data_IF_451232039044
#
_entry.id   IF_451232039044
#
_cell.length_a   1.000
_cell.length_b   1.000
_cell.length_c   1.000
_cell.angle_alpha   90.00
_cell.angle_beta   90.00
_cell.angle_gamma   90.00
#
_symmetry.space_group_name_H-M   'P 1'
#
loop_
_entity.id
_entity.type
_entity.pdbx_description
1 polymer ?
#
# COMPACT_ATOMS: atom_id res chain seq x y z
N UNK A 1 -0.93 -26.01 -7.14
CA UNK A 1 -1.66 -27.24 -6.95
C UNK A 1 -2.92 -26.80 -6.22
N UNK A 2 -4.18 -27.94 -6.39
CA UNK A 2 -5.46 -27.32 -5.43
C UNK A 2 -5.59 -27.59 -3.88
N UNK A 3 -4.43 -28.24 -3.55
CA UNK A 3 -4.70 -28.37 -2.06
C UNK A 3 -3.98 -27.34 -1.19
N UNK A 4 -4.13 -27.45 0.12
CA UNK A 4 -4.22 -26.46 1.30
C UNK A 4 -2.76 -26.65 1.97
N UNK A 5 -1.84 -25.41 1.89
CA UNK A 5 -0.82 -25.80 2.83
C UNK A 5 -0.93 -24.69 4.16
N UNK A 6 -0.37 -25.23 5.13
CA UNK A 6 -0.46 -24.73 6.63
C UNK A 6 0.47 -24.23 7.25
N UNK A 7 1.44 -23.61 7.34
CA UNK A 7 2.69 -23.15 7.91
C UNK A 7 2.14 -22.41 9.36
N UNK A 8 3.23 -22.78 10.36
CA UNK A 8 3.31 -21.83 11.67
C UNK A 8 4.47 -22.10 11.78
N UNK A 9 5.12 -19.98 12.24
CA UNK A 9 6.52 -20.09 12.45
C UNK A 9 6.17 -19.19 13.91
N UNK A 10 6.60 -19.86 15.05
CA UNK A 10 6.75 -19.76 16.23
C UNK A 10 7.93 -18.25 16.72
N UNK A 11 8.64 -18.24 15.53
CA UNK A 11 10.21 -17.39 15.94
C UNK A 11 10.84 -16.65 14.41
N UNK A 12 10.08 -16.72 13.76
CA UNK A 12 10.54 -15.99 12.33
C UNK A 12 9.78 -16.11 11.78
N UNK A 13 10.27 -15.77 10.15
CA UNK A 13 9.31 -16.25 8.90
C UNK A 13 8.76 -17.25 8.87
N UNK A 14 7.03 -16.96 7.72
CA UNK A 14 6.37 -18.39 7.64
C UNK A 14 6.73 -19.39 6.56
N UNK A 15 7.15 -18.56 5.36
CA UNK A 15 7.88 -18.97 4.31
C UNK A 15 9.14 -18.11 3.57
N UNK A 16 10.00 -18.44 3.17
CA UNK A 16 11.68 -17.63 2.80
C UNK A 16 12.01 -18.19 1.42
N UNK A 17 11.96 -16.92 0.63
CA UNK A 17 12.69 -17.27 -0.65
C UNK A 17 13.84 -16.64 -0.09
N UNK A 18 15.55 -17.30 -0.97
CA UNK A 18 15.90 -16.30 -1.28
C UNK A 18 16.74 -15.64 -2.92
N UNK A 19 15.79 -16.24 -3.60
CA UNK A 19 15.58 -15.52 -5.14
C UNK A 19 13.87 -15.18 -5.29
N UNK A 20 13.06 -15.40 -5.95
CA UNK A 20 11.78 -15.51 -6.34
C UNK A 20 10.63 -16.38 -5.30
N UNK A 21 9.57 -16.10 -4.94
CA UNK A 21 8.11 -17.08 -4.48
C UNK A 21 7.00 -16.50 -5.15
N UNK A 22 6.65 -17.91 -6.02
CA UNK A 22 5.64 -17.86 -6.27
C UNK A 22 4.54 -18.41 -6.20
N UNK A 23 3.19 -17.89 -6.53
CA UNK A 23 2.31 -18.80 -5.65
C UNK A 23 0.98 -18.61 -6.60
N UNK A 24 0.90 -19.76 -7.50
CA UNK A 24 0.03 -19.89 -8.76
C UNK A 24 -0.71 -20.47 -8.41
N UNK A 25 -1.69 -20.87 -7.40
CA UNK A 25 -2.43 -21.36 -7.29
C UNK A 25 -2.91 -22.36 -5.75
N UNK A 26 -4.04 -22.50 -5.49
CA UNK A 26 -4.47 -23.39 -3.79
C UNK A 26 -4.77 -22.57 -2.78
N UNK A 27 -4.49 -23.04 -1.20
CA UNK A 27 -4.90 -22.25 -0.30
C UNK A 27 -3.60 -22.19 0.69
N UNK A 28 -3.35 -21.38 0.97
CA UNK A 28 -2.26 -21.16 1.88
C UNK A 28 -2.24 -20.44 3.20
N UNK A 29 -2.23 -21.04 4.28
CA UNK A 29 -2.34 -20.38 5.58
C UNK A 29 -1.01 -20.65 6.31
N UNK A 30 -1.05 -19.06 6.67
CA UNK A 30 0.32 -19.07 7.52
C UNK A 30 0.16 -18.05 8.82
N UNK A 31 0.92 -18.36 9.68
CA UNK A 31 0.77 -17.19 10.92
C UNK A 31 2.33 -17.83 11.23
N UNK A 32 2.66 -16.39 11.22
CA UNK A 32 4.35 -16.11 11.34
C UNK A 32 4.69 -14.90 12.87
N UNK A 33 5.36 -15.13 13.54
CA UNK A 33 6.32 -13.91 14.36
C UNK A 33 6.61 -12.93 13.84
N UNK A 34 7.62 -13.14 12.50
CA UNK A 34 8.52 -11.87 11.77
C UNK A 34 7.35 -11.94 10.41
N UNK A 35 7.59 -11.79 9.05
CA UNK A 35 6.87 -12.03 8.08
C UNK A 35 6.43 -13.00 7.79
N UNK A 36 5.02 -13.40 6.95
CA UNK A 36 4.39 -14.36 6.47
C UNK A 36 5.00 -14.87 5.54
N UNK A 37 5.58 -14.37 4.58
CA UNK A 37 5.74 -14.52 2.88
C UNK A 37 7.17 -13.41 2.89
N UNK A 38 8.22 -14.00 2.31
CA UNK A 38 9.44 -13.25 2.32
C UNK A 38 10.45 -13.98 1.17
N UNK A 39 10.52 -12.68 0.33
CA UNK A 39 11.25 -13.04 -0.94
C UNK A 39 12.08 -12.32 -1.01
N UNK A 40 13.37 -12.26 -1.25
CA UNK A 40 14.75 -11.55 -2.10
C UNK A 40 14.35 -10.50 -3.56
N UNK A 41 13.79 -11.30 -3.83
CA UNK A 41 13.56 -11.12 -5.89
C UNK A 41 12.45 -10.18 -5.57
N UNK A 42 11.49 -11.53 -6.15
CA UNK A 42 9.89 -11.02 -6.04
C UNK A 42 9.05 -12.09 -4.87
N UNK A 43 7.72 -11.31 -4.59
CA UNK A 43 6.86 -12.54 -4.64
C UNK A 43 6.06 -12.05 -5.55
N UNK A 44 5.60 -13.33 -6.46
CA UNK A 44 3.99 -13.11 -7.37
C UNK A 44 3.43 -14.24 -7.31
N UNK A 45 1.90 -13.60 -7.00
CA UNK A 45 1.17 -14.35 -7.02
C UNK A 45 -0.35 -14.29 -7.95
N UNK A 46 -0.37 -15.21 -8.60
CA UNK A 46 -0.80 -15.69 -9.79
C UNK A 46 -2.48 -15.90 -9.49
N UNK A 47 -2.35 -16.81 -8.49
CA UNK A 47 -3.89 -17.14 -8.05
C UNK A 47 -3.64 -17.65 -6.77
N UNK A 48 -5.06 -17.84 -6.20
CA UNK A 48 -5.20 -18.48 -5.14
C UNK A 48 -5.96 -18.38 -3.74
N UNK A 49 -6.46 -18.94 -2.63
CA UNK A 49 -7.03 -18.18 -1.56
C UNK A 49 -5.57 -18.26 -0.32
N UNK A 50 -5.22 -16.96 -0.23
CA UNK A 50 -3.92 -16.56 0.78
C UNK A 50 -4.70 -16.21 2.19
N UNK A 51 -4.59 -16.74 3.30
CA UNK A 51 -4.85 -16.36 4.65
C UNK A 51 -3.28 -16.22 5.14
N UNK A 52 -3.12 -14.93 6.00
CA UNK A 52 -2.05 -14.66 6.73
C UNK A 52 -2.42 -14.01 7.98
N UNK A 53 -1.25 -14.38 9.46
CA UNK A 53 -0.96 -13.03 10.18
C UNK A 53 0.19 -12.92 10.70
N UNK A 54 0.82 -12.36 10.62
CA UNK A 54 2.33 -12.21 10.61
C UNK A 54 2.67 -11.22 12.14
N UNK A 55 3.57 -10.92 12.54
CA UNK A 55 3.71 -9.72 14.01
C UNK A 55 4.96 -8.63 13.09
N UNK A 56 5.16 -8.88 11.49
CA UNK A 56 6.27 -7.89 10.92
C UNK A 56 4.87 -7.66 9.51
N UNK A 57 5.89 -7.93 8.84
CA UNK A 57 5.05 -7.56 7.32
C UNK A 57 3.70 -9.32 7.21
N UNK A 58 3.09 -8.84 6.28
CA UNK A 58 2.23 -9.69 5.73
C UNK A 58 2.91 -10.81 4.17
N UNK A 59 3.26 -9.92 3.32
CA UNK A 59 4.39 -10.43 2.12
C UNK A 59 5.32 -9.12 2.34
N UNK A 60 6.30 -9.56 2.27
CA UNK A 60 7.92 -8.68 1.82
C UNK A 60 9.04 -9.28 1.27
N UNK A 61 9.29 -8.39 0.18
CA UNK A 61 9.91 -8.18 -0.90
C UNK A 61 11.11 -7.11 -0.61
N UNK A 62 12.27 -7.79 -0.88
CA UNK A 62 13.51 -6.61 -0.49
C UNK A 62 14.76 -7.27 -1.04
N UNK A 63 15.67 -6.25 -1.84
CA UNK A 63 16.81 -6.80 -2.75
C UNK A 63 17.76 -5.70 -2.17
N UNK A 64 19.03 -6.31 -1.32
CA UNK A 64 19.78 -5.20 -1.00
C UNK A 64 21.29 -5.22 -1.89
N UNK A 65 21.06 -5.77 -2.71
CA UNK A 65 22.09 -6.02 -3.92
C UNK A 65 21.54 -5.62 -5.26
N UNK A 66 20.40 -5.52 -5.60
CA UNK A 66 19.94 -4.92 -7.25
C UNK A 66 18.69 -4.17 -7.01
N UNK A 67 18.63 -2.91 -6.74
CA UNK A 67 17.63 -1.94 -6.66
C UNK A 67 16.11 -2.18 -7.48
N UNK A 68 16.25 -2.84 -8.76
CA UNK A 68 15.08 -3.31 -9.75
C UNK A 68 14.22 -4.09 -9.11
N UNK A 69 15.12 -4.93 -8.51
CA UNK A 69 14.30 -6.49 -7.24
C UNK A 69 13.32 -5.64 -6.49
N UNK A 70 13.02 -7.01 -5.28
CA UNK A 70 12.41 -7.01 -3.90
C UNK A 70 11.04 -6.59 -4.93
N UNK A 71 10.13 -6.74 -5.49
CA UNK A 71 8.79 -6.05 -6.28
C UNK A 71 7.87 -7.48 -5.49
N UNK A 72 6.36 -6.85 -5.30
CA UNK A 72 5.34 -7.36 -5.51
C UNK A 72 4.24 -7.54 -6.80
N UNK A 73 3.95 -8.65 -7.24
CA UNK A 73 3.08 -8.81 -8.13
C UNK A 73 1.90 -9.57 -8.14
N UNK A 74 0.68 -9.26 -8.08
CA UNK A 74 -0.84 -10.19 -7.62
C UNK A 74 -1.34 -10.32 -9.11
N UNK A 75 -1.29 -10.83 -9.43
CA UNK A 75 -2.20 -11.19 -10.95
C UNK A 75 -3.59 -11.36 -10.31
N UNK A 76 -4.59 -11.94 -9.20
CA UNK A 76 -5.62 -12.53 -8.94
C UNK A 76 -5.33 -13.48 -7.96
N UNK A 77 -6.52 -14.38 -7.19
CA UNK A 77 -6.67 -14.82 -6.24
C UNK A 77 -7.67 -14.09 -4.89
N UNK A 78 -8.00 -14.43 -4.05
CA UNK A 78 -8.29 -14.00 -2.66
C UNK A 78 -7.18 -14.05 -1.64
N UNK A 79 -6.81 -12.96 -1.18
CA UNK A 79 -5.93 -12.58 0.22
C UNK A 79 -6.56 -11.97 1.29
N UNK A 80 -6.40 -12.49 2.18
CA UNK A 80 -6.68 -11.74 3.14
C UNK A 80 -5.31 -12.11 4.34
N UNK A 81 -4.92 -10.71 4.14
CA UNK A 81 -3.63 -10.56 4.67
C UNK A 81 -3.70 -9.62 6.19
N UNK A 82 -3.11 -9.61 7.34
CA UNK A 82 -3.14 -9.13 8.56
C UNK A 82 -1.56 -9.43 9.40
N UNK A 83 -0.96 -8.20 9.25
CA UNK A 83 -0.17 -7.84 9.70
C UNK A 83 -0.16 -7.18 11.02
N UNK A 84 0.98 -6.64 11.53
CA UNK A 84 1.20 -5.27 12.51
C UNK A 84 2.05 -4.48 12.04
N UNK A 85 2.99 -4.58 11.08
CA UNK A 85 3.43 -3.53 10.56
C UNK A 85 2.65 -3.67 9.02
N UNK A 86 3.43 -3.55 7.91
CA UNK A 86 3.02 -3.68 6.42
C UNK A 86 2.60 -4.66 5.88
N UNK A 87 1.13 -4.75 5.19
CA UNK A 87 0.52 -6.11 5.04
C UNK A 87 0.81 -6.37 3.75
N UNK A 88 1.69 -5.57 2.80
CA UNK A 88 2.16 -6.35 1.55
C UNK A 88 3.18 -4.50 1.55
N UNK A 89 4.53 -5.10 1.06
CA UNK A 89 5.87 -4.07 0.77
C UNK A 89 6.37 -5.16 0.10
N UNK A 90 6.60 -4.16 -0.92
CA UNK A 90 7.21 -4.41 -1.88
C UNK A 90 8.27 -3.07 -1.96
N UNK A 91 9.61 -3.55 -2.02
CA UNK A 91 10.93 -2.06 -1.80
C UNK A 91 10.50 -1.22 -3.18
N UNK A 92 10.76 -2.51 -4.33
CA UNK A 92 10.65 -1.12 -5.66
C UNK A 92 9.58 -1.21 -6.07
N UNK A 93 8.46 -2.14 -6.49
CA UNK A 93 7.34 -1.94 -6.90
C UNK A 93 6.10 -2.46 -6.42
N UNK A 94 4.84 -2.74 -5.72
CA UNK A 94 3.45 -3.11 -5.76
C UNK A 94 2.81 -3.04 -6.88
N UNK A 95 2.26 -4.21 -7.65
CA UNK A 95 1.65 -4.42 -8.85
C UNK A 95 0.05 -5.13 -8.51
N UNK A 96 -1.14 -4.75 -8.65
CA UNK A 96 -1.97 -5.23 -8.49
C UNK A 96 -2.39 -5.23 -10.01
N UNK A 97 -2.70 -6.46 -10.83
CA UNK A 97 -3.43 -6.89 -11.51
C UNK A 97 -4.90 -7.62 -11.46
N UNK A 98 -5.36 -7.74 -10.27
CA UNK A 98 -6.64 -8.38 -9.83
C UNK A 98 -6.84 -9.13 -8.44
N UNK A 99 -7.87 -9.46 -8.51
CA UNK A 99 -7.97 -10.19 -7.07
C UNK A 99 -8.81 -9.92 -6.06
N UNK A 100 -9.65 -10.36 -4.97
CA UNK A 100 -10.15 -10.25 -3.75
C UNK A 100 -8.96 -9.58 -2.81
N UNK A 101 -8.51 -8.42 -2.24
CA UNK A 101 -7.61 -8.25 -1.38
C UNK A 101 -8.40 -7.54 -0.08
N UNK A 102 -7.95 -8.23 0.87
CA UNK A 102 -8.06 -7.43 2.21
C UNK A 102 -7.01 -7.75 2.91
N UNK A 103 -6.84 -6.16 3.74
CA UNK A 103 -5.37 -6.58 4.17
C UNK A 103 -5.84 -4.76 5.61
N UNK A 104 -4.92 -5.42 6.47
CA UNK A 104 -5.69 -5.15 8.04
C UNK A 104 -3.71 -5.13 8.79
N UNK A 105 -3.21 -3.93 8.56
CA UNK A 105 -2.05 -3.31 9.48
C UNK A 105 -1.99 -2.08 9.91
N UNK A 106 -0.21 -1.57 9.98
CA UNK A 106 0.33 -0.55 10.24
C UNK A 106 -0.18 0.63 8.57
N UNK A 107 0.60 0.07 7.63
CA UNK A 107 0.09 0.26 6.29
C UNK A 107 -0.27 -0.90 5.44
N UNK A 108 -1.50 -0.54 4.25
CA UNK A 108 -2.16 -1.58 3.87
C UNK A 108 -1.03 -1.61 2.58
N UNK A 109 -0.75 -1.19 1.57
CA UNK A 109 0.32 -1.76 0.79
C UNK A 109 1.62 -0.70 0.49
N UNK A 110 2.97 -0.87 0.66
CA UNK A 110 3.87 0.16 0.58
C UNK A 110 4.68 -0.37 -0.40
N UNK A 111 5.50 0.17 -0.88
CA UNK A 111 6.47 0.77 -1.87
C UNK A 111 7.36 2.00 -2.48
N UNK A 112 7.86 1.78 -3.32
CA UNK A 112 8.19 2.81 -3.85
C UNK A 112 7.15 3.43 -5.04
N UNK A 113 6.93 2.43 -6.11
CA UNK A 113 6.01 2.27 -6.98
C UNK A 113 4.97 1.65 -6.55
N UNK A 114 3.40 2.65 -6.55
CA UNK A 114 2.56 1.31 -6.41
C UNK A 114 1.66 1.45 -7.96
N UNK A 115 1.01 0.26 -7.89
CA UNK A 115 0.24 0.44 -9.42
C UNK A 115 -1.44 -0.53 -9.19
N UNK A 116 -2.14 0.27 -9.06
CA UNK A 116 -3.44 -0.56 -9.11
C UNK A 116 -4.34 -0.42 -10.41
N UNK A 117 -4.36 -1.72 -11.42
CA UNK A 117 -4.47 -2.01 -12.10
C UNK A 117 -5.74 -2.51 -12.32
N UNK A 118 -6.28 -3.31 -11.51
CA UNK A 118 -7.48 -3.86 -10.86
C UNK A 118 -7.63 -4.30 -10.07
N UNK A 119 -8.89 -5.31 -9.46
CA UNK A 119 -9.14 -6.22 -8.68
C UNK A 119 -10.17 -4.97 -7.24
N UNK A 120 -10.32 -5.36 -6.74
CA UNK A 120 -11.37 -5.36 -5.70
C UNK A 120 -10.63 -5.50 -4.06
N UNK A 121 -10.30 -4.38 -3.55
CA UNK A 121 -9.13 -4.33 -2.14
C UNK A 121 -9.71 -3.18 -1.60
N UNK A 122 -9.51 -4.09 -0.59
CA UNK A 122 -10.32 -3.14 0.93
C UNK A 122 -8.77 -3.52 1.97
N UNK A 123 -8.32 -2.27 2.38
CA UNK A 123 -7.30 -1.61 3.58
C UNK A 123 -8.35 -1.24 4.46
N UNK A 124 -7.28 -1.30 5.61
CA UNK A 124 -7.42 -0.99 7.20
C UNK A 124 -6.16 -0.59 7.68
N UNK A 125 -5.71 0.67 7.57
CA UNK A 125 -4.40 0.88 8.38
C UNK A 125 -4.12 1.44 9.55
N UNK A 126 -3.55 1.15 10.52
CA UNK A 126 -3.37 2.01 11.10
C UNK A 126 -2.52 3.51 11.27
N UNK A 127 -1.83 3.47 10.45
CA UNK A 127 -1.37 4.48 9.82
C UNK A 127 -2.00 4.60 8.42
N UNK A 128 -1.03 4.71 6.91
CA UNK A 128 -1.70 5.17 5.95
C UNK A 128 -2.02 3.62 5.71
N UNK A 129 -2.62 4.20 3.88
CA UNK A 129 -3.92 2.59 3.32
C UNK A 129 -2.98 2.38 2.56
N UNK A 130 -2.13 3.30 1.47
CA UNK A 130 -0.99 3.08 0.29
C UNK A 130 0.11 4.14 0.80
N UNK A 131 0.98 3.72 0.81
CA UNK A 131 2.44 3.74 0.95
C UNK A 131 3.46 3.89 -0.14
N UNK A 132 3.37 5.37 -0.74
CA UNK A 132 4.09 5.56 -1.97
C UNK A 132 5.74 6.19 -1.21
N UNK A 133 6.79 5.55 -0.59
CA UNK A 133 7.81 5.69 -0.03
C UNK A 133 9.25 5.29 -1.03
N UNK A 134 9.83 6.36 -0.96
CA UNK A 134 11.02 6.68 -1.78
C UNK A 134 12.31 5.75 -0.85
N UNK A 135 12.42 4.20 -1.16
CA UNK A 135 13.20 3.04 -1.08
C UNK A 135 14.05 2.64 -2.20
N UNK A 136 13.53 2.58 -3.38
CA UNK A 136 14.24 2.10 -4.67
C UNK A 136 14.71 3.34 -5.04
N UNK A 137 15.58 4.05 -5.87
CA UNK A 137 16.25 4.14 -6.66
C UNK A 137 15.97 3.76 -8.26
N UNK A 138 15.80 2.90 -8.66
CA UNK A 138 15.12 2.32 -9.74
C UNK A 138 14.13 2.75 -10.00
N UNK A 139 12.88 3.11 -9.07
CA UNK A 139 11.70 3.45 -9.83
C UNK A 139 11.52 5.27 -9.30
N UNK A 140 10.51 5.86 -9.60
CA UNK A 140 9.88 6.44 -9.60
C UNK A 140 8.91 6.61 -8.53
N UNK A 141 9.02 7.06 -7.26
CA UNK A 141 7.90 7.57 -5.87
C UNK A 141 6.55 8.08 -6.29
N UNK A 142 5.82 6.89 -6.49
CA UNK A 142 4.52 7.13 -7.30
C UNK A 142 3.01 6.19 -6.63
N UNK A 143 2.35 6.58 -6.88
CA UNK A 143 1.38 5.77 -6.40
C UNK A 143 0.12 6.07 -7.69
N UNK A 144 -0.33 4.82 -8.47
CA UNK A 144 -0.90 4.90 -9.87
C UNK A 144 -1.91 4.38 -9.55
N UNK A 145 -3.44 4.01 -9.81
CA UNK A 145 -4.52 3.96 -9.79
C UNK A 145 -5.11 3.79 -11.22
N UNK A 146 -5.15 3.04 -12.03
CA UNK A 146 -5.23 2.69 -13.55
C UNK A 146 -7.38 2.15 -13.04
N UNK A 147 -7.16 1.52 -12.40
CA UNK A 147 -8.84 0.66 -12.30
C UNK A 147 -9.11 0.09 -11.45
N UNK A 148 -10.25 -0.96 -11.21
CA UNK A 148 -10.40 -1.60 -10.02
C UNK A 148 -11.42 -0.97 -9.06
N UNK A 149 -11.36 -1.32 -7.71
CA UNK A 149 -11.72 -0.74 -6.54
C UNK A 149 -11.27 -1.10 -5.62
N UNK A 150 -11.02 0.25 -4.82
CA UNK A 150 -10.59 0.18 -3.70
C UNK A 150 -10.94 1.15 -2.69
N UNK A 151 -11.07 0.28 -1.34
CA UNK A 151 -11.61 1.14 -0.75
C UNK A 151 -10.99 0.90 0.79
N UNK A 152 -10.44 2.11 1.38
CA UNK A 152 -9.43 2.49 2.34
C UNK A 152 -10.13 2.97 3.52
N UNK A 153 -9.76 2.30 4.29
CA UNK A 153 -10.16 2.79 5.76
C UNK A 153 -8.66 3.22 6.71
N UNK A 154 -8.52 4.33 6.93
CA UNK A 154 -7.44 4.55 7.94
C UNK A 154 -7.83 5.00 9.39
N UNK A 155 -7.36 5.17 10.18
CA UNK A 155 -7.68 5.82 11.46
C UNK A 155 -8.12 7.11 12.04
N UNK A 156 -7.34 7.76 13.16
CA UNK A 156 -7.15 9.27 13.40
C UNK A 156 -5.62 9.44 14.03
N UNK A 157 -5.31 10.73 13.25
CA UNK A 157 -3.66 10.66 13.69
C UNK A 157 -3.19 11.41 12.35
N UNK A 158 -1.55 11.30 12.31
CA UNK A 158 -1.39 11.78 11.40
C UNK A 158 -1.24 10.70 10.18
N UNK A 159 -2.17 10.67 9.50
CA UNK A 159 -2.09 9.48 8.40
C UNK A 159 -3.01 9.61 6.95
N UNK A 160 -2.98 9.29 5.95
CA UNK A 160 -3.66 9.49 4.36
C UNK A 160 -4.05 7.88 4.65
N UNK A 161 -5.11 7.91 3.54
CA UNK A 161 -5.59 7.12 3.00
C UNK A 161 -4.56 6.24 1.72
N UNK A 162 -4.44 7.51 1.19
CA UNK A 162 -3.15 7.53 0.00
C UNK A 162 -2.00 8.78 0.04
N UNK A 163 -0.82 8.33 0.70
CA UNK A 163 0.14 9.42 0.80
C UNK A 163 1.67 8.67 -0.12
N UNK A 164 1.84 9.38 -0.99
CA UNK A 164 3.34 9.43 -1.55
C UNK A 164 4.23 10.46 -1.52
N UNK A 165 5.60 9.94 -0.74
CA UNK A 165 6.64 10.85 -0.98
C UNK A 165 6.65 11.38 -2.13
N UNK A 166 5.87 10.90 -3.75
CA UNK A 166 6.44 11.67 -4.99
C UNK A 166 5.17 11.61 -5.52
N UNK A 167 4.30 10.99 -6.78
CA UNK A 167 3.09 11.97 -7.32
C UNK A 167 2.13 10.80 -6.75
N UNK A 168 0.73 10.82 -7.24
CA UNK A 168 -0.01 10.29 -7.32
C UNK A 168 -0.85 10.54 -8.95
N UNK A 169 -1.01 9.28 -9.49
CA UNK A 169 -1.92 9.22 -10.86
C UNK A 169 -3.19 8.30 -10.57
N UNK A 170 -4.46 9.20 -11.05
CA UNK A 170 -5.47 8.36 -11.02
C UNK A 170 -5.91 8.59 -12.45
N UNK A 171 -6.03 7.52 -13.38
CA UNK A 171 -6.54 7.37 -14.57
C UNK A 171 -7.97 6.74 -14.78
N UNK A 172 -8.13 6.24 -13.68
CA UNK A 172 -9.75 4.96 -13.53
C UNK A 172 -9.96 4.54 -12.06
N UNK A 173 -10.73 3.65 -12.22
CA UNK A 173 -11.34 2.39 -11.26
C UNK A 173 -11.84 3.81 -10.08
N UNK A 174 -12.64 2.64 -8.85
CA UNK A 174 -13.51 3.69 -7.56
C UNK A 174 -12.41 3.30 -6.41
N UNK A 175 -12.10 4.72 -6.16
CA UNK A 175 -11.34 4.76 -5.18
C UNK A 175 -12.60 5.42 -3.79
N UNK A 176 -13.08 4.58 -2.87
CA UNK A 176 -14.13 4.73 -1.46
C UNK A 176 -12.89 4.66 -0.82
N UNK A 177 -12.81 6.06 0.36
CA UNK A 177 -11.85 6.28 1.48
C UNK A 177 -12.82 7.24 2.58
N UNK A 178 -12.67 6.26 3.84
CA UNK A 178 -13.08 6.28 5.07
C UNK A 178 -11.57 7.05 5.72
N UNK A 179 -11.69 8.62 6.01
CA UNK A 179 -10.36 8.88 6.68
C UNK A 179 -10.38 10.15 6.93
N UNK A 180 -9.30 10.84 7.86
CA UNK A 180 -9.49 12.41 8.44
C UNK A 180 -8.44 13.08 7.31
N UNK A 181 -7.41 11.96 6.74
CA UNK A 181 -6.38 12.10 5.43
C UNK A 181 -6.70 11.43 4.61
N UNK A 182 -6.91 12.20 3.29
CA UNK A 182 -7.62 11.20 2.25
C UNK A 182 -6.53 11.15 1.60
N UNK A 183 -5.43 11.97 0.93
CA UNK A 183 -4.22 12.01 0.46
C UNK A 183 -3.39 13.23 0.51
N UNK A 184 -2.22 12.67 0.83
CA UNK A 184 -0.58 13.19 0.60
C UNK A 184 0.14 12.97 -0.17
N UNK A 185 0.62 14.26 -0.80
CA UNK A 185 1.64 14.12 -1.91
C UNK A 185 2.56 14.69 -1.40
N UNK A 186 3.98 14.87 -1.87
CA UNK A 186 5.29 15.70 -1.95
C UNK A 186 5.14 16.53 -3.41
N UNK A 187 4.95 15.78 -4.56
CA UNK A 187 5.26 15.85 -6.10
C UNK A 187 3.83 16.66 -6.55
N UNK A 188 3.33 15.96 -7.58
CA UNK A 188 1.88 16.13 -8.01
C UNK A 188 0.63 14.98 -8.31
N UNK A 189 0.03 15.48 -8.37
CA UNK A 189 -1.49 14.71 -8.08
C UNK A 189 -2.04 15.10 -9.44
N UNK A 190 -2.11 13.66 -10.39
CA UNK A 190 -3.26 13.93 -11.88
C UNK A 190 -4.46 13.01 -11.45
N UNK A 191 -5.70 13.52 -11.84
CA UNK A 191 -6.87 13.13 -11.91
C UNK A 191 -7.18 13.39 -13.05
N UNK A 192 -7.43 11.68 -14.01
CA UNK A 192 -8.04 12.10 -15.62
C UNK A 192 -8.92 11.21 -15.47
N UNK A 193 -9.62 10.22 -14.85
CA UNK A 193 -10.75 9.32 -15.06
C UNK A 193 -10.39 8.77 -13.69
N UNK A 194 -11.95 7.97 -13.65
CA UNK A 194 -12.05 7.00 -12.48
C UNK A 194 -13.54 8.11 -11.52
N UNK A 195 -13.85 7.34 -9.98
CA UNK A 195 -14.66 8.07 -9.29
C UNK A 195 -13.61 7.89 -7.72
N UNK A 196 -13.82 9.05 -6.76
CA UNK A 196 -13.27 9.31 -5.82
C UNK A 196 -14.36 9.27 -4.95
N UNK A 197 -14.80 8.76 -3.56
CA UNK A 197 -15.51 9.55 -2.60
C UNK A 197 -14.80 9.24 -1.40
N UNK A 198 -15.01 10.31 -0.95
CA UNK A 198 -14.29 10.82 0.59
C UNK A 198 -15.50 10.79 1.86
N UNK A 199 -15.58 10.12 2.42
CA UNK A 199 -16.33 9.70 3.61
C UNK A 199 -18.17 10.13 3.13
N UNK A 200 -18.44 9.51 2.09
CA UNK A 200 -19.67 9.29 1.54
C UNK A 200 -19.57 10.72 0.86
N UNK A 201 -18.59 11.25 0.28
CA UNK A 201 -19.28 12.87 -0.89
C UNK A 201 -18.15 12.03 -2.39
N UNK A 202 -18.64 12.28 -3.35
CA UNK A 202 -17.95 12.58 -4.53
C UNK A 202 -17.04 13.47 -4.64
N UNK A 203 -15.80 12.54 -4.95
CA UNK A 203 -14.66 14.24 -5.14
C UNK A 203 -14.72 14.29 -6.32
N UNK A 204 -14.15 15.51 -7.33
CA UNK A 204 -13.60 15.98 -8.31
C UNK A 204 -12.31 16.04 -8.62
N UNK A 205 -11.48 16.22 -7.82
CA UNK A 205 -10.37 16.40 -8.03
C UNK A 205 -9.25 15.53 -6.31
N UNK A 206 -8.21 15.44 -6.71
CA UNK A 206 -7.08 14.61 -5.68
C UNK A 206 -7.18 16.26 -4.69
N UNK A 207 -6.64 16.76 -3.57
CA UNK A 207 -6.72 17.46 -2.92
C UNK A 207 -5.70 17.17 -1.48
N UNK A 208 -4.31 17.52 -1.93
CA UNK A 208 -3.26 17.31 -0.48
C UNK A 208 -3.76 17.81 0.55
N UNK A 209 -3.55 16.55 1.61
CA UNK A 209 -4.07 17.11 2.97
C UNK A 209 -2.79 17.80 3.86
N UNK A 210 -2.87 19.12 3.42
CA UNK A 210 -1.57 19.99 3.80
C UNK A 210 -1.65 19.76 5.29
N UNK A 211 -0.62 19.05 6.24
CA UNK A 211 -0.73 19.34 7.72
C UNK A 211 -0.71 21.07 8.18
N UNK A 212 -2.15 20.92 8.89
CA UNK A 212 -2.26 22.41 9.25
C UNK A 212 -1.25 23.23 10.24
N UNK A 213 -0.51 23.47 9.48
CA UNK A 213 0.37 24.74 9.95
C UNK A 213 0.00 25.64 9.44
N UNK A 214 -0.34 26.31 10.97
CA UNK A 214 -0.88 27.46 10.94
C UNK A 214 -0.03 28.95 10.56
N UNK A 215 -0.07 28.82 9.32
CA UNK A 215 0.29 30.47 8.80
C UNK A 215 -1.34 31.30 9.07
N UNK A 216 -1.10 31.83 10.13
CA UNK A 216 -1.73 33.09 10.18
C UNK A 216 -0.63 34.43 9.64
N UNK A 217 -0.74 34.41 8.89
CA UNK A 217 -0.13 35.72 8.27
C UNK A 217 -0.84 36.82 8.32
N UNK A 218 0.16 37.53 9.71
CA UNK A 218 -0.55 39.56 9.03
C UNK A 218 0.16 40.25 11.02
N UNK A 219 1.46 40.43 10.12
CA UNK A 219 1.25 41.83 11.14
C UNK A 219 2.44 42.24 11.80
N UNK A 220 3.95 41.81 11.73
CA UNK A 220 4.55 42.91 13.03
C UNK A 220 4.68 44.45 11.95
N UNK A 221 3.87 45.27 13.18
CA UNK A 221 3.36 46.02 13.33
C UNK A 221 5.16 47.16 13.64
N UNK A 222 5.49 47.78 12.62
CA UNK A 222 7.11 48.62 13.07
C UNK A 222 6.51 49.85 13.58
N UNK A 223 6.40 49.70 14.76
CA UNK A 223 6.50 51.24 15.79
C UNK A 223 7.73 51.92 15.71
N UNK A 224 7.82 53.09 15.03
CA UNK A 224 8.94 54.39 15.02
C UNK A 224 8.52 55.06 15.98
N UNK A 225 10.22 55.28 16.45
CA UNK A 225 10.13 56.86 17.17
C UNK A 225 8.97 57.65 17.88
N UNK A 226 8.61 57.51 19.17
CA UNK A 226 8.88 59.34 19.87
C UNK A 226 9.58 59.17 21.58
#
# INVERSE_FOLDING_TARGET
GKGTLTVTSAKGNGITSKDDLKVTSGTLNVTALLDALEANDSIVIYDGNITENSKKDGLHAENDEDDSLGYIWIGGGTLNVTATDDTIHGTSFVQVDGGTITVSGAEGIEGTYIQINSGEITVTGTDDGLNGANKSSAYETAIEIAGGTLNVTVGQGDTDAIDSNGNIYMTGGTVNITASGSFDYDGTATYTGGTITVNGQTVNSITNSMMGGGMMGGGMQMGGRH
#
